data_IF_745420159612
#
_entry.id   IF_745420159612
#
_cell.length_a   1.000
_cell.length_b   1.000
_cell.length_c   1.000
_cell.angle_alpha   90.00
_cell.angle_beta   90.00
_cell.angle_gamma   90.00
#
_symmetry.space_group_name_H-M   'P 1'
#
loop_
_entity.id
_entity.type
_entity.pdbx_description
1 polymer ?
#
# COMPACT_ATOMS: atom_id res chain seq x y z
N UNK A 1 -30.46 -40.77 -18.20
CA UNK A 1 -29.39 -40.44 -18.98
C UNK A 1 -29.17 -38.97 -18.44
N UNK A 2 -28.91 -38.54 -17.32
CA UNK A 2 -28.42 -37.08 -17.04
C UNK A 2 -27.56 -36.56 -17.56
N UNK A 3 -27.63 -35.89 -18.61
CA UNK A 3 -26.77 -34.86 -19.41
C UNK A 3 -26.00 -33.66 -17.73
N UNK A 4 -24.80 -34.30 -17.87
CA UNK A 4 -23.47 -34.08 -17.03
C UNK A 4 -23.62 -32.46 -17.70
N UNK A 5 -24.21 -31.43 -17.23
CA UNK A 5 -23.59 -29.82 -17.90
C UNK A 5 -22.26 -29.84 -16.95
N UNK A 6 -21.65 -29.61 -18.09
CA UNK A 6 -19.54 -29.55 -17.96
C UNK A 6 -19.82 -27.92 -17.70
N UNK A 7 -19.71 -27.66 -16.44
CA UNK A 7 -19.20 -25.92 -16.13
C UNK A 7 -18.25 -25.80 -16.44
N UNK A 8 -18.35 -24.53 -17.21
CA UNK A 8 -16.96 -23.80 -18.23
C UNK A 8 -16.40 -23.61 -17.23
N UNK A 9 -15.07 -23.13 -17.36
CA UNK A 9 -14.65 -22.19 -16.75
C UNK A 9 -14.54 -21.29 -16.71
N UNK A 10 -14.67 -20.68 -15.71
CA UNK A 10 -14.86 -19.49 -14.52
C UNK A 10 -13.60 -18.17 -15.68
N UNK A 11 -13.51 -17.59 -16.25
CA UNK A 11 -13.28 -16.70 -16.57
C UNK A 11 -12.06 -16.01 -15.53
N UNK A 12 -10.91 -16.11 -15.69
CA UNK A 12 -10.13 -15.40 -14.83
C UNK A 12 -10.17 -14.18 -14.73
N UNK A 13 -10.13 -13.87 -13.41
CA UNK A 13 -10.36 -12.41 -13.23
C UNK A 13 -9.94 -11.33 -14.02
N UNK A 14 -10.07 -10.04 -14.84
CA UNK A 14 -9.09 -9.06 -14.87
C UNK A 14 -8.45 -8.76 -14.01
N UNK A 15 -7.13 -8.51 -14.12
CA UNK A 15 -6.02 -7.89 -13.27
C UNK A 15 -6.13 -6.44 -13.23
N UNK A 16 -6.14 -5.58 -11.61
CA UNK A 16 -6.26 -4.57 -11.05
C UNK A 16 -4.81 -3.88 -11.04
N UNK A 17 -4.74 -2.94 -11.10
CA UNK A 17 -3.24 -1.98 -10.11
C UNK A 17 -4.04 -1.89 -9.01
N UNK A 18 -3.07 -2.08 -8.07
CA UNK A 18 -3.54 -1.89 -6.75
C UNK A 18 -2.25 -1.08 -6.20
N UNK A 19 -2.42 0.00 -5.61
CA UNK A 19 -1.25 1.23 -4.66
C UNK A 19 -1.19 0.22 -3.08
N UNK A 20 -0.40 -0.11 -2.68
CA UNK A 20 -0.40 0.06 -0.85
C UNK A 20 0.71 0.77 -0.35
N UNK A 21 0.37 1.63 0.87
CA UNK A 21 1.14 2.38 1.93
C UNK A 21 1.65 1.17 2.31
N UNK A 22 3.11 1.38 2.99
CA UNK A 22 3.76 0.64 3.59
C UNK A 22 3.97 1.80 5.12
N UNK A 23 4.27 1.42 6.46
CA UNK A 23 4.80 2.57 7.22
C UNK A 23 5.22 1.43 8.68
N UNK A 24 6.15 2.33 9.20
CA UNK A 24 6.83 1.45 10.35
C UNK A 24 7.54 2.55 11.04
N UNK A 25 7.48 2.20 12.39
CA UNK A 25 8.51 2.85 13.49
C UNK A 25 9.35 2.90 14.38
N UNK A 26 9.03 1.46 14.89
CA UNK A 26 8.78 0.49 15.83
C UNK A 26 10.06 -0.50 15.50
N UNK A 27 10.84 -0.80 16.27
CA UNK A 27 11.56 -2.06 15.94
C UNK A 27 12.77 -1.63 14.63
N UNK A 28 12.82 -3.27 14.33
CA UNK A 28 13.97 -2.98 13.19
C UNK A 28 12.60 -2.71 11.53
N UNK A 29 12.08 -1.13 11.62
CA UNK A 29 11.27 -0.52 11.02
C UNK A 29 11.64 -1.06 9.41
N UNK A 30 13.03 -0.63 8.71
CA UNK A 30 13.61 -0.99 7.74
C UNK A 30 13.25 -2.66 7.15
N UNK A 31 13.61 -3.29 8.03
CA UNK A 31 13.43 -4.87 7.75
C UNK A 31 11.92 -5.51 8.12
N UNK A 32 11.14 -4.70 8.73
CA UNK A 32 9.54 -4.55 8.53
C UNK A 32 9.05 -4.75 7.35
N UNK A 33 8.90 -3.38 6.87
CA UNK A 33 8.85 -2.57 5.87
C UNK A 33 9.37 -3.48 4.22
N UNK A 34 10.40 -4.23 4.01
CA UNK A 34 11.50 -4.97 3.43
C UNK A 34 10.21 -6.34 2.98
N UNK A 35 10.13 -7.15 4.31
CA UNK A 35 9.48 -8.43 4.35
C UNK A 35 8.39 -8.06 4.15
N UNK A 36 7.59 -7.08 4.62
CA UNK A 36 6.07 -7.17 4.07
C UNK A 36 5.81 -6.93 2.55
N UNK A 37 7.07 -6.12 2.12
CA UNK A 37 7.12 -5.79 0.61
C UNK A 37 7.42 -7.24 -0.41
N UNK A 38 7.94 -7.83 0.21
CA UNK A 38 8.57 -9.27 -0.86
C UNK A 38 6.76 -9.70 -0.03
N UNK A 39 6.30 -10.12 0.68
CA UNK A 39 4.90 -10.91 0.65
C UNK A 39 3.97 -9.89 0.02
N UNK A 40 3.81 -8.72 -0.04
CA UNK A 40 2.61 -7.98 -1.25
C UNK A 40 3.23 -8.36 -2.24
N UNK A 41 4.30 -8.65 -3.23
CA UNK A 41 4.67 -8.96 -4.43
C UNK A 41 3.99 -10.16 -4.48
N UNK A 42 4.33 -11.09 -3.68
CA UNK A 42 3.38 -12.59 -3.52
C UNK A 42 2.37 -12.58 -4.03
N UNK A 43 1.23 -11.91 -3.51
CA UNK A 43 -0.25 -10.91 -3.56
C UNK A 43 -0.70 -10.81 -5.09
N UNK A 44 0.26 -10.56 -5.72
CA UNK A 44 0.02 -10.16 -7.43
C UNK A 44 -0.27 -11.36 -8.30
N UNK A 45 -0.18 -11.20 -9.03
CA UNK A 45 -0.73 -12.07 -10.23
C UNK A 45 0.73 -12.33 -11.00
N UNK A 46 1.64 -12.04 -10.74
CA UNK A 46 3.45 -12.39 -11.49
C UNK A 46 3.36 -11.16 -12.54
N UNK A 47 2.89 -10.04 -12.56
CA UNK A 47 3.26 -8.74 -13.48
C UNK A 47 4.03 -8.01 -12.42
N UNK A 48 4.99 -6.99 -12.99
CA UNK A 48 6.15 -6.28 -12.61
C UNK A 48 5.28 -5.42 -11.43
N UNK A 49 5.96 -5.86 -10.37
CA UNK A 49 5.84 -5.01 -9.31
C UNK A 49 6.68 -3.50 -9.35
N UNK A 50 6.14 -2.32 -8.63
CA UNK A 50 6.39 -1.08 -8.67
C UNK A 50 6.48 -0.85 -7.28
N UNK A 51 8.00 -0.65 -7.20
CA UNK A 51 8.47 -0.42 -5.65
C UNK A 51 8.96 1.05 -5.58
N UNK A 52 8.55 2.16 -4.56
CA UNK A 52 9.15 3.27 -4.24
C UNK A 52 10.30 3.14 -3.31
N UNK A 53 11.13 4.28 -3.46
CA UNK A 53 12.31 4.58 -2.13
C UNK A 53 11.64 4.43 -0.90
N UNK A 54 12.34 4.29 -0.17
CA UNK A 54 11.66 4.20 1.64
C UNK A 54 11.85 6.24 1.65
N UNK A 55 10.68 6.48 2.55
CA UNK A 55 10.80 7.89 2.59
C UNK A 55 10.77 7.80 4.21
N UNK A 56 11.46 9.21 5.07
CA UNK A 56 11.56 9.50 6.74
C UNK A 56 10.57 10.34 6.41
N UNK A 57 9.45 10.38 7.27
CA UNK A 57 8.62 11.33 8.36
C UNK A 57 8.72 11.50 9.71
N UNK A 58 8.19 12.67 10.13
CA UNK A 58 7.88 12.67 11.39
C UNK A 58 6.95 12.48 12.14
N UNK A 59 6.70 11.82 13.05
CA UNK A 59 5.00 11.19 13.26
C UNK A 59 4.06 12.44 13.40
N UNK A 60 2.79 12.41 12.53
CA UNK A 60 1.81 13.20 12.38
C UNK A 60 0.73 12.99 13.60
N UNK A 61 0.84 14.26 14.16
CA UNK A 61 -0.40 14.00 15.77
C UNK A 61 0.12 13.19 16.70
N UNK A 62 1.70 12.47 16.93
CA UNK A 62 1.83 11.17 17.61
C UNK A 62 3.44 11.70 18.35
N UNK A 63 3.64 11.44 19.27
CA UNK A 63 5.36 11.37 19.95
C UNK A 63 5.91 10.24 19.10
N UNK A 64 7.08 9.46 19.22
CA UNK A 64 7.71 8.65 18.63
C UNK A 64 9.06 8.81 17.66
N UNK A 65 9.62 7.83 17.39
CA UNK A 65 10.38 8.17 16.09
C UNK A 65 10.03 8.36 15.29
N UNK A 66 10.84 8.99 13.71
CA UNK A 66 10.09 9.35 12.67
C UNK A 66 10.03 7.79 12.22
N UNK A 67 8.96 8.01 11.45
CA UNK A 67 8.70 6.90 10.08
C UNK A 67 9.10 6.90 8.86
N UNK A 68 9.16 5.41 8.28
CA UNK A 68 9.70 4.94 7.52
C UNK A 68 8.45 4.97 6.86
N UNK A 69 8.42 5.38 5.70
CA UNK A 69 7.29 5.46 4.70
C UNK A 69 7.28 4.57 3.37
N UNK A 70 6.55 4.04 2.41
CA UNK A 70 6.92 3.64 1.19
C UNK A 70 5.74 3.23 0.14
N UNK A 71 5.65 3.18 -0.59
CA UNK A 71 4.39 2.63 -1.51
C UNK A 71 4.67 1.75 -2.67
N UNK A 72 4.01 0.58 -2.93
CA UNK A 72 4.11 -0.87 -3.71
C UNK A 72 2.79 -0.67 -4.17
N UNK A 73 2.93 -0.76 -6.00
CA UNK A 73 2.25 -1.09 -6.71
C UNK A 73 2.30 -3.08 -7.00
N UNK A 74 1.01 -3.25 -7.19
CA UNK A 74 1.03 -4.42 -7.69
C UNK A 74 -0.38 -4.70 -8.75
N UNK A 75 -0.33 -5.29 -9.57
CA UNK A 75 -1.21 -5.74 -10.51
C UNK A 75 -1.58 -7.10 -9.63
N UNK A 76 -3.30 -7.29 -9.11
CA UNK A 76 -3.88 -8.28 -8.53
C UNK A 76 -5.28 -8.84 -9.14
N UNK A 77 -5.99 -10.27 -8.52
CA UNK A 77 -6.78 -10.48 -9.23
C UNK A 77 -7.61 -10.95 -7.95
N UNK A 78 -7.05 -10.39 -6.61
CA UNK A 78 -7.80 -10.48 -5.36
C UNK A 78 -8.90 -9.14 -5.24
N UNK A 79 -10.21 -9.38 -5.00
CA UNK A 79 -10.33 -8.91 -4.51
C UNK A 79 -10.36 -7.56 -3.59
N UNK A 80 -11.20 -6.80 -3.53
CA UNK A 80 -10.39 -5.03 -2.66
C UNK A 80 -10.60 -6.02 -0.87
N UNK A 81 -11.58 -6.57 -0.39
CA UNK A 81 -11.72 -7.23 0.48
C UNK A 81 -10.36 -8.61 0.70
N UNK A 82 -10.56 -8.99 -0.13
CA UNK A 82 -9.63 -10.45 -0.08
C UNK A 82 -7.84 -9.84 0.15
N UNK A 83 -7.67 -8.81 -0.78
CA UNK A 83 -6.41 -7.86 -0.44
C UNK A 83 -6.48 -7.32 0.89
N UNK A 84 -7.07 -6.70 1.07
CA UNK A 84 -7.16 -6.31 2.89
C UNK A 84 -7.03 -7.32 3.94
N UNK A 85 -7.50 -8.30 3.48
CA UNK A 85 -7.16 -9.69 4.45
C UNK A 85 -5.84 -10.01 4.60
N UNK A 86 -5.26 -10.28 3.27
CA UNK A 86 -3.84 -10.46 3.04
C UNK A 86 -3.02 -9.50 3.61
N UNK A 87 -3.40 -8.14 3.55
CA UNK A 87 -2.24 -7.06 4.16
C UNK A 87 -2.29 -7.19 5.91
N UNK A 88 -4.05 -7.36 5.81
CA UNK A 88 -3.83 -8.00 7.58
C UNK A 88 -3.10 -9.00 7.90
N UNK A 89 -3.25 -10.07 7.36
CA UNK A 89 -2.29 -11.64 7.74
C UNK A 89 -0.83 -11.01 7.73
N UNK A 90 -0.32 -10.45 6.87
CA UNK A 90 1.16 -10.00 6.75
C UNK A 90 1.39 -8.95 8.11
N UNK A 91 0.28 -8.06 8.27
CA UNK A 91 0.55 -7.41 9.54
C UNK A 91 0.58 -8.16 10.71
N UNK A 92 -0.19 -9.23 10.78
CA UNK A 92 -0.01 -9.99 12.37
C UNK A 92 1.20 -10.70 12.18
N UNK A 93 1.52 -11.11 11.43
CA UNK A 93 3.18 -11.92 11.41
C UNK A 93 4.14 -10.98 12.07
N UNK A 94 3.88 -9.76 12.22
CA UNK A 94 4.65 -8.56 12.39
C UNK A 94 4.47 -8.06 13.78
N UNK A 95 3.31 -8.58 14.70
CA UNK A 95 3.13 -8.24 15.37
C UNK A 95 2.49 -7.11 16.35
N UNK A 96 1.45 -7.03 15.13
CA UNK A 96 0.08 -6.08 15.15
C UNK A 96 -0.45 -5.79 16.95
N UNK A 97 0.08 -4.91 17.51
CA UNK A 97 -0.75 -4.37 18.56
C UNK A 97 -1.31 -3.30 18.69
N UNK A 98 -2.74 -2.87 18.59
CA UNK A 98 -3.30 -1.47 18.30
C UNK A 98 -3.98 -0.64 19.68
N UNK A 99 -2.75 -0.53 20.65
CA UNK A 99 -3.80 -0.11 21.88
C UNK A 99 -4.66 1.09 22.06
N UNK A 100 -4.09 1.89 20.82
CA UNK A 100 -5.05 3.27 20.40
C UNK A 100 -4.53 3.53 19.06
N UNK A 101 -5.82 4.23 18.92
CA UNK A 101 -5.35 5.48 17.31
C UNK A 101 -4.24 6.26 17.16
N UNK A 102 -3.58 6.17 15.81
CA UNK A 102 -2.05 6.33 15.72
C UNK A 102 -1.36 5.66 17.04
N UNK A 103 -0.95 4.98 17.74
CA UNK A 103 -0.42 4.17 18.50
C UNK A 103 1.22 4.16 17.24
N UNK A 104 2.15 3.61 18.05
CA UNK A 104 3.60 3.73 17.11
C UNK A 104 3.35 1.97 17.06
N UNK A 105 3.98 1.62 15.77
CA UNK A 105 3.48 0.58 14.79
C UNK A 105 5.20 -0.30 14.18
N UNK A 106 4.66 -1.41 14.68
CA UNK A 106 5.79 -2.41 13.77
C UNK A 106 6.13 -2.10 12.05
N UNK A 107 4.48 -2.34 11.80
CA UNK A 107 3.74 -2.27 10.58
C UNK A 107 2.67 -1.89 10.44
N UNK A 108 2.47 -1.02 9.21
CA UNK A 108 0.85 -0.86 8.89
C UNK A 108 0.99 -1.09 7.12
N UNK A 109 -0.05 -1.51 7.02
CA UNK A 109 -0.19 -1.59 5.31
C UNK A 109 -1.93 -1.27 5.36
N UNK A 110 -1.75 -0.02 3.97
CA UNK A 110 -3.17 0.37 3.61
C UNK A 110 -3.27 0.33 2.11
N UNK A 111 -4.48 -0.18 1.81
CA UNK A 111 -4.83 -0.22 0.78
C UNK A 111 -5.06 1.52 -0.16
N UNK A 112 -4.64 1.79 -0.96
CA UNK A 112 -4.39 3.28 -1.10
C UNK A 112 -5.37 3.56 -2.58
N UNK A 113 -5.30 2.60 -3.30
CA UNK A 113 -5.83 3.13 -4.77
C UNK A 113 -6.45 1.04 -5.18
N UNK A 114 -7.25 1.18 -5.59
CA UNK A 114 -7.49 -0.05 -6.29
C UNK A 114 -7.66 0.32 -7.94
N UNK A 115 -7.44 0.16 -8.99
CA UNK A 115 -7.83 0.96 -10.43
C UNK A 115 -8.11 2.11 -9.94
N UNK A 116 -9.21 2.85 -10.70
CA UNK A 116 -10.19 3.80 -10.77
C UNK A 116 -11.16 3.88 -9.58
N UNK A 117 -11.39 2.76 -8.99
CA UNK A 117 -12.77 2.41 -8.17
C UNK A 117 -12.80 3.58 -7.11
N UNK A 118 -13.93 3.73 -6.91
CA UNK A 118 -14.87 4.23 -5.34
C UNK A 118 -15.26 3.34 -4.61
N UNK A 119 -14.77 2.61 -3.55
CA UNK A 119 -15.19 1.95 -2.71
C UNK A 119 -15.60 2.21 -1.23
N UNK A 120 -16.44 1.71 -0.62
CA UNK A 120 -17.25 2.35 0.88
C UNK A 120 -17.74 0.71 0.75
N UNK A 121 -16.99 0.37 1.61
CA UNK A 121 -17.11 -1.42 2.22
C UNK A 121 -16.83 -1.35 4.11
N UNK A 122 -17.19 -2.45 4.00
CA UNK A 122 -16.72 -2.51 5.78
C UNK A 122 -15.67 -2.68 6.34
N UNK A 123 -15.11 -1.75 6.53
CA UNK A 123 -13.27 -2.00 6.87
C UNK A 123 -12.79 -1.30 5.63
N UNK A 124 -12.91 -1.05 4.91
CA UNK A 124 -12.11 -0.47 3.64
C UNK A 124 -12.96 0.77 2.85
N UNK A 125 -12.36 2.17 3.04
CA UNK A 125 -12.87 2.76 1.52
C UNK A 125 -11.27 3.06 0.77
N UNK A 126 -11.80 2.81 -0.42
CA UNK A 126 -11.18 3.53 -1.74
C UNK A 126 -11.64 4.78 -2.36
N UNK A 127 -10.82 5.43 -2.54
CA UNK A 127 -9.64 5.78 -2.01
C UNK A 127 -9.22 6.09 -0.92
N UNK A 128 -7.82 5.40 -0.23
CA UNK A 128 -7.93 5.50 1.64
C UNK A 128 -8.05 7.18 1.52
N UNK A 129 -8.95 7.24 2.34
CA UNK A 129 -10.03 8.62 2.81
C UNK A 129 -9.07 9.55 3.19
N UNK A 130 -7.58 10.01 3.44
CA UNK A 130 -6.64 10.52 3.93
C UNK A 130 -5.50 10.16 2.89
N UNK A 131 -5.21 9.69 2.38
CA UNK A 131 -4.06 10.10 1.14
C UNK A 131 -3.84 10.82 0.71
N UNK A 132 -4.81 12.05 0.29
CA UNK A 132 -4.25 13.02 -0.24
C UNK A 132 -4.11 14.35 0.72
N UNK A 133 -3.81 13.72 1.83
CA UNK A 133 -3.40 15.06 2.80
C UNK A 133 -2.82 14.55 3.59
N UNK A 134 -1.48 13.63 3.09
CA UNK A 134 -0.53 12.97 3.00
C UNK A 134 0.37 13.18 2.58
N UNK A 135 1.56 13.32 2.81
CA UNK A 135 2.89 14.14 2.30
C UNK A 135 3.83 12.62 2.11
N UNK A 136 3.77 12.02 3.04
CA UNK A 136 4.40 10.24 3.26
C UNK A 136 3.74 9.80 2.32
N UNK A 137 2.69 10.07 2.04
CA UNK A 137 1.52 8.65 1.30
C UNK A 137 2.01 8.90 -0.53
N UNK A 138 1.77 10.53 -1.07
CA UNK A 138 1.67 11.26 -2.17
C UNK A 138 3.26 11.06 -2.78
N UNK A 139 4.15 11.73 -2.03
CA UNK A 139 5.42 11.44 -2.35
C UNK A 139 5.66 10.10 -3.12
N UNK A 140 6.08 9.26 -2.29
CA UNK A 140 6.22 7.80 -2.26
C UNK A 140 5.50 7.25 -3.62
N UNK A 141 3.86 7.27 -3.55
CA UNK A 141 3.29 7.55 -5.23
C UNK A 141 3.42 7.94 -6.09
N UNK A 142 3.80 9.51 -6.59
CA UNK A 142 4.56 10.22 -7.18
C UNK A 142 5.34 9.27 -7.86
N UNK A 143 6.83 8.96 -7.41
CA UNK A 143 7.59 8.11 -7.66
C UNK A 143 7.34 7.22 -8.69
N UNK A 144 6.55 6.19 -8.15
CA UNK A 144 6.31 4.97 -9.11
C UNK A 144 5.06 5.47 -9.95
N UNK A 145 4.37 6.64 -9.64
CA UNK A 145 3.11 6.40 -10.65
C UNK A 145 2.94 7.99 -10.37
N UNK A 146 3.58 8.54 -11.37
CA UNK A 146 3.35 9.76 -11.27
C UNK A 146 2.28 10.37 -11.95
N UNK A 147 1.37 9.82 -12.95
CA UNK A 147 -0.09 10.26 -13.69
C UNK A 147 -0.85 9.66 -12.62
N UNK A 148 -0.69 8.99 -11.51
CA UNK A 148 -1.60 7.79 -10.73
C UNK A 148 -2.77 9.63 -10.73
N UNK A 149 -3.97 9.05 -10.66
CA UNK A 149 -5.67 9.93 -10.21
C UNK A 149 -5.55 9.01 -8.92
N UNK A 150 -6.09 10.43 -7.74
CA UNK A 150 -7.48 10.10 -6.76
C UNK A 150 -8.72 10.19 -6.92
N UNK A 151 -9.42 9.02 -7.13
CA UNK A 151 -10.75 9.37 -7.81
C UNK A 151 -11.63 10.26 -6.76
N UNK A 152 -12.22 11.27 -7.41
CA UNK A 152 -12.74 12.14 -6.71
C UNK A 152 -11.92 13.35 -5.90
N UNK A 153 -10.16 13.59 -6.07
CA UNK A 153 -9.56 14.59 -5.26
C UNK A 153 -8.42 15.14 -6.57
N UNK A 154 -8.20 14.20 -7.99
CA UNK A 154 -7.72 14.76 -8.68
C UNK A 154 -6.12 13.92 -9.01
N UNK A 155 -5.29 14.75 -9.86
CA UNK A 155 -3.74 13.86 -9.55
C UNK A 155 -2.84 14.08 -8.47
N UNK A 156 -2.24 12.89 -8.63
CA UNK A 156 -1.15 12.85 -7.24
C UNK A 156 -0.55 13.85 -6.53
N UNK A 157 0.16 14.08 -8.06
CA UNK A 157 1.15 15.45 -8.58
C UNK A 157 0.46 16.58 -7.71
N UNK A 158 -0.98 16.78 -8.35
CA UNK A 158 -1.26 18.23 -7.98
C UNK A 158 -1.58 18.37 -6.13
N UNK A 159 -1.84 16.99 -5.73
CA UNK A 159 -2.43 16.89 -4.20
C UNK A 159 -0.88 16.98 -3.78
N UNK A 160 0.18 16.41 -4.30
CA UNK A 160 1.41 16.39 -3.23
C UNK A 160 1.78 17.77 -3.23
N UNK A 161 1.62 19.10 -4.10
CA UNK A 161 2.15 20.22 -4.09
C UNK A 161 1.27 20.70 -2.28
N UNK A 162 0.33 20.38 -2.62
CA UNK A 162 -0.91 21.17 -1.48
C UNK A 162 -0.36 20.82 0.11
N UNK A 163 0.41 19.41 0.15
CA UNK A 163 1.26 19.12 1.20
C UNK A 163 2.40 19.47 1.17
N UNK A 164 3.32 20.30 0.51
CA UNK A 164 4.56 20.25 0.42
C UNK A 164 5.15 20.95 1.84
N UNK A 165 4.69 21.06 2.56
CA UNK A 165 5.42 21.95 3.65
C UNK A 165 5.29 21.05 5.20
N UNK A 166 4.90 19.38 4.53
CA UNK A 166 4.49 18.34 5.50
C UNK A 166 6.26 18.19 5.10
N UNK A 167 7.19 17.74 6.62
CA UNK A 167 8.54 17.46 6.61
C UNK A 167 8.37 15.49 6.25
N UNK A 168 9.00 15.35 5.33
CA UNK A 168 8.82 14.00 4.51
C UNK A 168 10.11 14.50 3.48
N UNK A 169 11.16 13.14 3.77
CA UNK A 169 12.23 12.86 2.63
C UNK A 169 12.73 11.74 1.92
N UNK A 170 12.77 11.59 1.11
CA UNK A 170 13.94 9.93 0.67
C UNK A 170 14.69 9.91 1.80
N UNK A 171 15.19 8.44 1.75
CA UNK A 171 15.88 7.85 2.18
C UNK A 171 16.82 7.27 1.15
N UNK A 172 18.02 6.71 1.59
CA UNK A 172 18.82 5.79 0.36
C UNK A 172 18.81 4.79 0.28
N UNK A 173 17.70 4.12 1.30
CA UNK A 173 17.14 2.65 0.80
C UNK A 173 16.01 2.28 0.24
N UNK A 174 16.23 1.85 -0.75
CA UNK A 174 15.63 0.65 -1.68
C UNK A 174 14.31 0.09 -0.78
N UNK A 175 13.13 -0.27 -1.23
CA UNK A 175 11.95 -1.08 -0.95
C UNK A 175 12.27 -2.82 -0.82
N UNK A 176 12.58 -2.65 -2.05
CA UNK A 176 13.00 -4.27 -2.63
C UNK A 176 14.50 -4.05 -2.76
N UNK A 177 14.90 -5.21 -2.56
CA UNK A 177 16.33 -5.32 -2.90
C UNK A 177 16.01 -5.74 -4.37
N UNK A 178 16.92 -5.07 -5.34
CA UNK A 178 16.93 -5.92 -6.38
C UNK A 178 17.94 -7.26 -6.27
N UNK A 179 17.63 -8.38 -6.90
CA UNK A 179 18.61 -9.64 -6.34
C UNK A 179 19.10 -9.86 -7.92
N UNK A 180 20.29 -9.15 -8.42
CA UNK A 180 21.14 -9.64 -8.93
C UNK A 180 21.02 -11.05 -9.61
N UNK A 181 20.40 -11.71 -10.49
CA UNK A 181 20.49 -13.11 -10.81
C UNK A 181 21.81 -13.35 -11.60
#
# INVERSE_FOLDING_TARGET
>A
MRKVESAEPSAARPSVRAYIGLGANLGDALGALRAAAARIAQAGDGSAVLASSIWRSAPVEASGPDFLNAVIGIDTRLEPLALLQALHAIEAEHGRARPFRNAPRTLDLDVLLYGEQTLHLPGLDIPHPRMHLRRFVLAPLCEIAPDARVPGQGSARALLATVAQQDCTPTDHALLLTTTI
#
